data_IF_606589497088
#
_entry.id   IF_606589497088
#
_cell.length_a   1.000
_cell.length_b   1.000
_cell.length_c   1.000
_cell.angle_alpha   90.00
_cell.angle_beta   90.00
_cell.angle_gamma   90.00
#
_symmetry.space_group_name_H-M   'P 1'
#
loop_
_entity.id
_entity.type
_entity.pdbx_description
1 polymer ?
#
# COMPACT_ATOMS: atom_id res chain seq x y z
N UNK A 1 -38.49 0.07 51.93
CA UNK A 1 -36.99 0.08 52.46
C UNK A 1 -36.32 -1.24 52.07
N UNK A 2 -35.52 -1.34 50.89
CA UNK A 2 -35.52 -0.80 49.59
C UNK A 2 -35.74 -2.42 48.57
N UNK A 3 -36.09 -1.99 47.62
CA UNK A 3 -36.27 -1.49 46.10
C UNK A 3 -34.47 -2.28 45.72
N UNK A 4 -34.86 -2.89 44.53
CA UNK A 4 -34.81 -4.04 43.77
C UNK A 4 -33.84 -3.53 42.79
N UNK A 5 -32.16 -3.50 42.86
CA UNK A 5 -31.48 -2.91 42.00
C UNK A 5 -31.35 -3.88 40.64
N UNK A 6 -32.35 -3.19 39.64
CA UNK A 6 -32.26 -3.87 38.03
C UNK A 6 -31.02 -3.36 37.35
N UNK A 7 -30.12 -3.60 37.21
CA UNK A 7 -28.65 -3.68 36.20
C UNK A 7 -29.20 -2.94 35.00
N UNK A 8 -28.98 -2.23 34.48
CA UNK A 8 -29.27 -1.63 33.52
C UNK A 8 -28.00 -1.85 32.23
N UNK A 9 -27.76 -3.60 31.64
CA UNK A 9 -26.94 -3.53 30.43
C UNK A 9 -27.21 -2.25 29.80
N UNK A 10 -26.16 -1.25 29.90
CA UNK A 10 -25.79 -0.58 27.92
C UNK A 10 -25.43 -1.73 27.41
N UNK A 11 -25.99 -1.40 26.05
CA UNK A 11 -25.55 -2.04 25.32
C UNK A 11 -23.98 -1.11 24.48
N UNK A 12 -22.71 -2.02 24.52
CA UNK A 12 -21.73 -0.91 24.24
C UNK A 12 -22.18 -1.25 22.64
N UNK A 13 -22.61 0.30 22.44
CA UNK A 13 -22.46 0.15 20.69
C UNK A 13 -20.51 0.75 21.03
N UNK A 14 -20.30 -0.24 20.20
CA UNK A 14 -18.78 0.09 19.60
C UNK A 14 -18.96 0.80 18.17
N UNK A 15 -18.96 2.27 18.28
CA UNK A 15 -19.14 3.11 17.25
C UNK A 15 -17.62 2.86 16.73
N UNK A 16 -17.42 2.35 15.87
CA UNK A 16 -16.19 1.96 15.53
C UNK A 16 -16.02 3.64 14.15
N UNK A 17 -15.16 4.24 15.14
CA UNK A 17 -14.70 5.61 14.84
C UNK A 17 -13.42 5.19 13.80
N UNK A 18 -13.56 4.83 12.70
CA UNK A 18 -13.05 5.79 11.49
C UNK A 18 -11.97 6.82 11.66
N UNK A 19 -10.97 6.65 12.57
CA UNK A 19 -10.31 7.98 12.87
C UNK A 19 -10.21 8.76 12.24
N UNK A 20 -11.22 9.87 11.79
CA UNK A 20 -10.98 10.96 10.76
C UNK A 20 -9.55 11.64 10.89
N UNK A 21 -8.47 11.51 10.10
CA UNK A 21 -7.32 11.99 10.73
C UNK A 21 -6.29 10.99 10.10
N UNK A 22 -5.45 10.34 9.27
CA UNK A 22 -5.04 9.84 8.72
C UNK A 22 -4.61 11.23 7.94
N UNK A 23 -3.76 11.75 7.84
CA UNK A 23 -3.02 12.87 6.63
C UNK A 23 -3.42 12.09 4.98
N UNK A 24 -3.87 12.58 4.17
CA UNK A 24 -3.89 11.87 3.33
C UNK A 24 -2.43 12.08 3.03
N UNK A 25 -1.45 10.97 2.61
CA UNK A 25 0.13 11.31 2.63
C UNK A 25 0.50 11.95 2.20
N UNK A 26 1.12 12.50 2.09
CA UNK A 26 1.67 13.27 0.75
C UNK A 26 3.02 12.94 0.14
N UNK A 27 2.94 13.06 -1.42
CA UNK A 27 3.86 12.34 -2.27
C UNK A 27 4.92 12.14 -1.75
N UNK A 28 5.67 12.79 -1.10
CA UNK A 28 6.54 12.07 -0.56
C UNK A 28 6.87 11.13 0.53
N UNK A 29 5.65 10.78 1.21
CA UNK A 29 5.31 9.63 2.49
C UNK A 29 4.75 8.25 1.36
N UNK A 30 3.73 8.61 0.57
CA UNK A 30 3.78 7.50 -0.40
C UNK A 30 4.90 7.10 -1.59
N UNK A 31 5.78 7.75 -1.54
CA UNK A 31 7.10 7.74 -2.03
C UNK A 31 7.79 6.90 -1.59
N UNK A 32 8.08 7.16 -0.13
CA UNK A 32 8.45 6.43 0.94
C UNK A 32 8.20 5.00 1.11
N UNK A 33 6.86 4.78 0.94
CA UNK A 33 6.15 3.55 1.21
C UNK A 33 5.87 2.52 0.34
N UNK A 34 6.60 2.96 -1.03
CA UNK A 34 6.25 2.11 -2.10
C UNK A 34 8.19 1.56 -2.07
N UNK A 35 8.93 2.77 -1.74
CA UNK A 35 10.39 1.88 -1.38
C UNK A 35 10.35 0.97 -0.23
N UNK A 36 9.95 1.47 0.85
CA UNK A 36 10.14 0.29 2.02
C UNK A 36 9.38 -0.86 1.41
N UNK A 37 7.84 -0.74 0.87
CA UNK A 37 7.24 -1.84 0.11
C UNK A 37 8.07 -3.12 -0.60
N UNK A 38 9.11 -1.92 -1.60
CA UNK A 38 10.08 -2.95 -2.37
C UNK A 38 11.03 -3.53 -1.46
N UNK A 39 12.02 -2.80 -0.70
CA UNK A 39 13.10 -3.37 0.29
C UNK A 39 12.21 -4.47 1.53
N UNK A 40 10.78 -4.37 1.77
CA UNK A 40 10.56 -5.74 2.48
C UNK A 40 10.48 -6.52 1.45
N UNK A 41 10.05 -6.43 0.35
CA UNK A 41 10.04 -7.77 -0.66
C UNK A 41 10.69 -8.27 -1.44
N UNK A 42 12.03 -7.07 -1.24
CA UNK A 42 13.51 -8.00 -1.45
C UNK A 42 13.88 -8.62 -0.68
N UNK A 43 13.67 -8.49 0.78
CA UNK A 43 14.52 -8.99 2.09
C UNK A 43 15.73 -7.85 2.04
N UNK A 44 15.73 -6.81 1.64
CA UNK A 44 17.34 -5.93 2.00
C UNK A 44 17.18 -4.71 2.81
N UNK A 45 17.92 -4.56 3.59
CA UNK A 45 18.21 -2.87 4.60
C UNK A 45 17.89 -2.59 4.10
N UNK A 46 17.89 -2.03 2.75
CA UNK A 46 18.30 -0.96 1.90
C UNK A 46 17.06 -1.33 0.60
N UNK A 47 16.48 0.33 0.41
CA UNK A 47 15.68 0.62 -1.33
C UNK A 47 16.20 -0.05 -1.98
N UNK A 48 16.03 -1.06 -3.65
CA UNK A 48 16.68 -0.99 -4.72
C UNK A 48 16.20 -0.01 -5.52
N UNK A 49 17.34 0.20 -6.22
CA UNK A 49 17.28 1.11 -7.00
C UNK A 49 16.32 1.01 -8.01
N UNK A 50 15.39 2.07 -8.18
CA UNK A 50 14.39 2.28 -8.78
C UNK A 50 14.15 3.07 -10.19
N UNK A 51 13.56 3.13 -11.24
CA UNK A 51 13.53 3.82 -12.52
C UNK A 51 12.05 4.02 -12.71
N UNK A 52 12.06 5.39 -13.38
CA UNK A 52 10.64 5.54 -13.83
C UNK A 52 9.33 4.92 -12.98
N UNK A 53 9.65 5.75 -11.66
CA UNK A 53 8.45 5.62 -10.42
C UNK A 53 7.61 6.74 -11.06
N UNK A 54 6.34 6.10 -11.18
CA UNK A 54 5.41 7.02 -11.81
C UNK A 54 4.19 6.53 -10.57
N UNK A 55 3.79 7.72 -9.33
CA UNK A 55 3.23 7.79 -8.42
C UNK A 55 1.21 8.09 -8.89
N UNK A 56 0.47 7.27 -8.73
CA UNK A 56 -0.91 7.93 -9.25
C UNK A 56 -1.78 7.87 -8.09
N UNK A 57 -3.00 8.48 -7.80
CA UNK A 57 -4.50 8.08 -6.91
C UNK A 57 -4.85 6.58 -7.84
N UNK A 58 -5.58 5.93 -7.24
CA UNK A 58 -5.69 4.80 -7.75
C UNK A 58 -7.51 5.37 -8.01
N UNK A 59 -8.22 5.39 -8.95
CA UNK A 59 -9.34 5.62 -9.23
C UNK A 59 -10.52 4.73 -9.09
N UNK A 60 -10.02 3.20 -8.75
CA UNK A 60 -10.79 2.26 -8.45
C UNK A 60 -10.57 1.78 -7.00
N UNK A 61 -9.68 2.41 -6.18
CA UNK A 61 -9.22 1.73 -4.99
C UNK A 61 -9.13 3.42 -4.40
N UNK A 62 -9.28 3.46 -2.98
CA UNK A 62 -9.17 4.08 -1.91
C UNK A 62 -7.82 4.29 -1.80
N UNK A 63 -6.87 5.17 -2.56
CA UNK A 63 -5.23 4.82 -2.44
C UNK A 63 -4.70 5.55 -3.45
N UNK A 64 -3.34 4.91 -3.11
CA UNK A 64 -2.17 5.19 -4.78
C UNK A 64 -1.65 4.42 -4.68
N UNK A 65 -1.73 4.17 -6.25
CA UNK A 65 -0.46 3.21 -6.95
C UNK A 65 0.27 3.63 -7.22
N UNK A 66 1.58 2.58 -7.78
CA UNK A 66 3.19 2.54 -7.81
C UNK A 66 3.32 1.80 -8.93
N UNK A 67 3.82 2.67 -9.79
CA UNK A 67 4.42 1.91 -10.86
C UNK A 67 5.78 1.77 -11.55
N UNK A 68 7.02 1.24 -12.28
CA UNK A 68 8.33 1.72 -12.79
C UNK A 68 8.73 0.37 -12.54
N UNK A 69 10.22 0.60 -12.82
CA UNK A 69 11.38 -0.36 -12.80
C UNK A 69 11.80 -0.88 -11.69
N UNK A 70 12.40 -2.00 -11.09
CA UNK A 70 13.27 -2.31 -9.97
C UNK A 70 14.38 -3.19 -10.21
N UNK A 71 15.63 -2.46 -10.36
CA UNK A 71 16.73 -3.60 -9.94
C UNK A 71 17.12 -4.29 -8.51
N UNK A 72 17.37 -5.27 -8.72
CA UNK A 72 17.97 -5.95 -7.53
C UNK A 72 19.39 -5.14 -7.59
N UNK A 73 19.83 -4.64 -5.96
CA UNK A 73 21.14 -4.00 -5.91
C UNK A 73 22.41 -4.99 -6.92
N UNK A 74 21.98 -6.48 -7.05
CA UNK A 74 22.93 -7.26 -7.59
C UNK A 74 22.44 -8.07 -9.29
N UNK A 75 21.08 -7.21 -9.79
CA UNK A 75 21.19 -8.11 -10.78
C UNK A 75 21.26 -7.15 -12.02
N UNK A 76 21.81 -7.74 -12.92
CA UNK A 76 21.66 -7.33 -14.13
C UNK A 76 20.54 -6.44 -14.92
N UNK A 77 19.30 -6.67 -14.24
CA UNK A 77 18.00 -6.64 -14.92
C UNK A 77 17.09 -6.09 -14.51
N UNK A 78 16.62 -5.05 -15.04
CA UNK A 78 15.60 -4.22 -14.17
C UNK A 78 14.20 -4.89 -14.32
N UNK A 79 13.79 -5.12 -13.55
CA UNK A 79 12.08 -5.52 -13.64
C UNK A 79 10.73 -4.71 -13.00
N UNK A 80 9.98 -4.95 -14.04
CA UNK A 80 8.37 -3.88 -13.58
C UNK A 80 7.68 -4.13 -12.12
N UNK A 81 7.94 -3.72 -11.32
CA UNK A 81 7.03 -3.44 -10.63
C UNK A 81 5.92 -3.26 -10.35
N UNK A 82 4.92 -3.35 -9.18
CA UNK A 82 3.79 -2.19 -9.07
C UNK A 82 3.06 -2.44 -7.50
N UNK A 83 2.95 -1.08 -7.26
CA UNK A 83 2.92 -1.30 -5.40
C UNK A 83 1.36 -0.34 -5.47
N UNK A 84 0.71 -1.26 -4.38
CA UNK A 84 -0.44 -0.53 -3.93
C UNK A 84 0.02 0.21 -1.95
N UNK A 85 -0.39 1.90 -2.03
CA UNK A 85 -0.17 2.36 -0.92
C UNK A 85 -1.34 2.47 -0.14
N UNK A 86 -2.22 2.39 0.68
CA UNK A 86 -1.59 2.31 1.82
C UNK A 86 -1.36 0.86 2.05
N UNK A 87 -1.57 -0.28 0.99
CA UNK A 87 -1.72 -1.96 1.18
C UNK A 87 0.33 -2.32 1.46
N UNK A 88 0.46 -1.66 1.07
CA UNK A 88 2.44 -2.53 1.20
C UNK A 88 2.26 -3.41 -0.42
N UNK A 89 1.35 -3.35 -0.69
CA UNK A 89 1.47 -4.86 -1.31
C UNK A 89 2.84 -4.51 -2.83
N UNK A 90 3.39 -4.83 -2.89
CA UNK A 90 4.52 -4.83 -4.10
C UNK A 90 4.71 -6.58 -4.83
N UNK A 91 3.98 -6.31 -6.44
CA UNK A 91 4.09 -6.81 -7.08
C UNK A 91 5.03 -6.71 -8.31
N UNK A 92 6.13 -8.00 -8.45
CA UNK A 92 7.15 -7.74 -9.78
C UNK A 92 6.81 -8.61 -11.05
N UNK A 93 7.25 -8.33 -11.85
CA UNK A 93 7.52 -9.11 -12.93
C UNK A 93 7.23 -10.74 -12.74
N UNK A 94 8.30 -10.86 -12.03
CA UNK A 94 8.86 -12.34 -11.32
C UNK A 94 7.68 -12.92 -10.62
N UNK A 95 7.36 -12.38 -9.95
CA UNK A 95 5.73 -13.08 -9.25
C UNK A 95 4.65 -13.33 -10.22
N UNK A 96 4.06 -12.45 -10.91
CA UNK A 96 3.20 -12.72 -12.12
C UNK A 96 3.17 -11.60 -13.47
N UNK A 97 3.98 -11.60 -14.03
CA UNK A 97 3.92 -10.93 -15.35
C UNK A 97 2.73 -10.90 -16.43
N UNK A 98 1.82 -11.63 -16.39
CA UNK A 98 0.58 -11.32 -17.00
C UNK A 98 -0.72 -9.92 -16.11
N UNK A 99 -1.15 -10.54 -14.61
CA UNK A 99 -1.42 -9.59 -13.83
C UNK A 99 -0.43 -8.28 -13.48
N UNK A 100 0.94 -8.14 -13.56
CA UNK A 100 1.32 -6.75 -13.77
C UNK A 100 1.40 -6.12 -14.88
N UNK A 101 1.38 -6.88 -16.19
CA UNK A 101 1.03 -6.00 -17.41
C UNK A 101 -0.21 -5.65 -17.83
N UNK A 102 -1.39 -6.38 -17.11
CA UNK A 102 -2.82 -5.67 -16.88
C UNK A 102 -2.71 -4.42 -15.84
N UNK A 103 -2.50 -4.82 -14.44
CA UNK A 103 -2.23 -2.94 -13.79
C UNK A 103 -1.68 -2.00 -14.09
N UNK A 104 -0.47 -2.11 -15.30
CA UNK A 104 -0.01 -1.78 -15.99
C UNK A 104 -0.87 -0.29 -17.07
N UNK A 105 -1.56 -1.58 -17.70
CA UNK A 105 -1.80 -0.81 -18.76
C UNK A 105 -3.17 0.14 -18.04
N UNK A 106 -3.75 -0.96 -17.20
CA UNK A 106 -4.92 0.41 -16.66
C UNK A 106 -4.63 1.28 -15.51
N UNK A 107 -3.59 1.28 -15.60
CA UNK A 107 -2.96 2.90 -15.07
C UNK A 107 -2.09 3.57 -16.03
N UNK A 108 -2.05 3.42 -17.15
CA UNK A 108 -0.82 4.30 -17.65
C UNK A 108 0.36 4.37 -17.38
N UNK A 109 0.82 2.98 -17.02
CA UNK A 109 1.84 2.80 -16.74
C UNK A 109 2.84 1.84 -18.21
#
# INVERSE_FOLDING_TARGET
MPILAKAFAVPLVALLIAAPGEPSPASGDISAAVLSALARRFAEDAPPPVRGLVIKPDRRMAGFVACGEVGATAAARYQRFFVIVPGGLAVLESDDRDLLARYWELNDC
#
